data_IF_354740854532
#
_entry.id   IF_354740854532
#
_cell.length_a   1.000
_cell.length_b   1.000
_cell.length_c   1.000
_cell.angle_alpha   90.00
_cell.angle_beta   90.00
_cell.angle_gamma   90.00
#
_symmetry.space_group_name_H-M   'P 1'
#
loop_
_entity.id
_entity.type
_entity.pdbx_description
1 polymer ?
#
# COMPACT_ATOMS: atom_id res chain seq x y z
N UNK A 1 -25.84 -11.17 -7.46
CA UNK A 1 -24.70 -10.72 -7.37
C UNK A 1 -24.49 -9.31 -7.09
N UNK A 2 -24.34 -8.92 -6.49
CA UNK A 2 -23.69 -7.66 -5.32
C UNK A 2 -22.88 -6.44 -6.03
N UNK A 3 -21.93 -7.78 -7.33
CA UNK A 3 -20.38 -7.29 -7.33
C UNK A 3 -20.32 -7.52 -9.23
N UNK A 4 -21.78 -7.49 -9.83
CA UNK A 4 -21.68 -7.53 -11.68
C UNK A 4 -21.00 -6.04 -11.86
N UNK A 5 -19.57 -5.80 -12.35
CA UNK A 5 -19.01 -4.99 -12.65
C UNK A 5 -19.14 -4.21 -14.19
N UNK A 6 -19.64 -5.64 -14.93
CA UNK A 6 -20.22 -5.43 -16.21
C UNK A 6 -21.82 -5.20 -16.47
N UNK A 7 -22.32 -4.40 -15.85
CA UNK A 7 -23.60 -3.76 -15.63
C UNK A 7 -24.14 -2.53 -15.31
N UNK A 8 -24.93 -1.81 -15.52
CA UNK A 8 -25.22 -0.27 -15.05
C UNK A 8 -24.71 0.64 -15.67
N UNK A 9 -24.28 1.70 -15.13
CA UNK A 9 -23.63 3.44 -15.20
C UNK A 9 -22.47 3.05 -14.82
N UNK A 10 -21.41 3.57 -16.01
CA UNK A 10 -19.66 3.18 -15.56
C UNK A 10 -19.26 3.98 -14.08
N UNK A 11 -19.63 5.12 -14.36
CA UNK A 11 -19.01 6.24 -12.98
C UNK A 11 -19.51 5.80 -12.04
N UNK A 12 -21.00 5.41 -12.03
CA UNK A 12 -21.27 4.87 -10.44
C UNK A 12 -21.14 3.82 -10.01
N UNK A 13 -20.74 3.42 -10.89
CA UNK A 13 -20.27 1.63 -10.70
C UNK A 13 -18.44 1.69 -10.25
N UNK A 14 -17.81 2.43 -10.66
CA UNK A 14 -16.39 2.65 -10.57
C UNK A 14 -16.43 3.48 -9.10
N UNK A 15 -17.05 4.83 -8.76
CA UNK A 15 -17.17 5.22 -7.41
C UNK A 15 -17.67 4.72 -6.46
N UNK A 16 -18.81 3.86 -6.39
CA UNK A 16 -19.59 3.06 -5.70
C UNK A 16 -18.59 2.08 -4.74
N UNK A 17 -17.51 1.74 -5.58
CA UNK A 17 -16.29 0.61 -5.80
C UNK A 17 -15.13 1.44 -4.48
N UNK A 18 -14.74 2.49 -5.47
CA UNK A 18 -13.45 3.35 -5.10
C UNK A 18 -13.70 3.90 -3.86
N UNK A 19 -14.77 4.60 -3.37
CA UNK A 19 -14.69 4.87 -2.35
C UNK A 19 -14.40 4.95 -1.19
N UNK A 20 -14.58 2.98 -0.56
CA UNK A 20 -14.73 2.11 0.13
C UNK A 20 -12.97 2.13 0.13
N UNK A 21 -12.28 1.67 -1.28
CA UNK A 21 -11.05 1.81 -1.03
C UNK A 21 -10.08 2.38 -0.86
N UNK A 22 -10.83 3.98 -1.20
CA UNK A 22 -9.98 5.24 -0.97
C UNK A 22 -9.79 5.22 0.60
N UNK A 23 -11.19 5.03 1.55
CA UNK A 23 -11.70 5.16 2.64
C UNK A 23 -10.54 4.35 3.51
N UNK A 24 -10.13 3.26 3.13
CA UNK A 24 -9.19 2.24 3.59
C UNK A 24 -7.92 2.85 3.41
N UNK A 25 -7.68 3.44 2.34
CA UNK A 25 -5.96 3.85 2.00
C UNK A 25 -5.60 5.02 3.63
N UNK A 26 -6.90 6.23 3.55
CA UNK A 26 -6.93 6.93 4.35
C UNK A 26 -7.15 6.47 5.84
N UNK A 27 -7.59 5.24 6.43
CA UNK A 27 -7.67 4.61 7.51
C UNK A 27 -6.07 4.09 8.09
N UNK A 28 -5.40 2.97 6.44
CA UNK A 28 -3.91 2.91 6.88
C UNK A 28 -3.24 4.18 7.13
N UNK A 29 -3.48 5.60 6.52
CA UNK A 29 -2.62 6.79 6.66
C UNK A 29 -2.97 6.82 8.31
N UNK A 30 -4.10 7.24 8.36
CA UNK A 30 -4.59 7.42 9.80
C UNK A 30 -3.67 6.52 11.03
N UNK A 31 -3.90 5.03 10.91
CA UNK A 31 -3.22 4.29 11.52
C UNK A 31 -1.60 4.44 12.03
N UNK A 32 -1.22 4.65 10.78
CA UNK A 32 0.18 4.53 11.21
C UNK A 32 0.53 6.10 11.79
N UNK A 33 0.11 7.55 11.45
CA UNK A 33 -0.07 8.59 12.14
C UNK A 33 -0.21 8.23 13.72
N UNK A 34 -1.18 7.39 14.22
CA UNK A 34 -1.91 7.02 15.66
C UNK A 34 -0.77 5.86 16.38
N UNK A 35 0.32 5.27 15.49
CA UNK A 35 1.18 4.28 16.10
C UNK A 35 2.20 4.69 16.39
N UNK A 36 2.29 5.91 15.44
CA UNK A 36 3.82 7.11 15.46
C UNK A 36 3.82 8.07 16.71
N UNK A 37 2.69 8.70 17.13
CA UNK A 37 2.27 9.47 18.23
C UNK A 37 2.74 8.82 19.54
N UNK A 38 1.83 7.08 19.90
CA UNK A 38 2.24 6.47 20.65
C UNK A 38 3.61 6.09 21.10
N UNK A 39 4.42 5.75 19.80
CA UNK A 39 5.39 5.03 20.01
C UNK A 39 6.46 6.21 20.16
N UNK A 40 6.46 7.96 19.78
CA UNK A 40 6.47 8.66 19.85
C UNK A 40 6.91 9.26 21.64
N UNK A 41 5.58 8.97 22.05
CA UNK A 41 5.80 8.73 23.71
C UNK A 41 7.02 8.54 24.63
N UNK A 42 7.24 7.09 23.96
CA UNK A 42 9.06 6.46 24.43
C UNK A 42 10.33 7.03 23.91
N UNK A 43 10.07 8.00 23.53
CA UNK A 43 11.15 8.64 22.54
C UNK A 43 11.85 8.71 21.61
N UNK A 44 12.93 9.34 20.88
CA UNK A 44 13.51 9.31 19.75
C UNK A 44 14.10 8.27 19.41
N UNK A 45 14.61 7.46 19.98
CA UNK A 45 15.18 6.45 19.95
C UNK A 45 14.07 4.98 19.62
N UNK A 46 13.21 4.99 20.38
CA UNK A 46 11.76 3.64 20.35
C UNK A 46 11.48 4.18 18.52
N UNK A 47 11.41 5.54 18.66
CA UNK A 47 10.91 5.56 16.99
C UNK A 47 11.99 5.52 15.32
N UNK A 48 13.17 5.78 15.98
CA UNK A 48 14.43 5.10 15.40
C UNK A 48 14.31 3.65 15.35
N UNK A 49 14.20 2.87 16.13
CA UNK A 49 13.92 1.53 15.74
C UNK A 49 12.71 1.01 15.31
N UNK A 50 11.72 1.57 16.01
CA UNK A 50 10.19 0.88 15.12
C UNK A 50 10.35 1.68 13.68
N UNK A 51 11.10 2.62 13.00
CA UNK A 51 11.23 3.34 11.78
C UNK A 51 11.75 2.17 11.12
N UNK A 52 13.07 1.67 11.78
CA UNK A 52 13.94 0.36 10.76
C UNK A 52 13.00 -0.71 10.42
N UNK A 53 12.38 -1.34 11.65
CA UNK A 53 11.24 -2.22 11.19
C UNK A 53 10.60 -2.21 10.55
N UNK A 54 10.28 -1.02 10.79
CA UNK A 54 8.80 -0.73 9.86
C UNK A 54 9.20 -0.54 8.21
N UNK A 55 11.12 -0.63 7.61
CA UNK A 55 11.20 -0.81 6.34
C UNK A 55 11.08 -2.11 5.75
N UNK A 56 11.44 -2.58 7.19
CA UNK A 56 10.83 -4.28 6.47
C UNK A 56 9.63 -5.29 6.36
N UNK A 57 8.60 -4.31 6.68
CA UNK A 57 7.38 -4.64 6.48
C UNK A 57 6.85 -3.89 5.35
N UNK A 58 7.18 -2.49 4.91
CA UNK A 58 6.64 -2.11 3.74
C UNK A 58 7.51 -2.39 2.81
N UNK A 59 9.14 -3.09 2.82
CA UNK A 59 9.27 -3.74 1.74
C UNK A 59 8.59 -5.30 1.19
N UNK A 60 8.24 -6.14 2.24
CA UNK A 60 7.33 -7.43 2.85
C UNK A 60 6.22 -7.08 1.74
N UNK A 61 5.74 -5.78 2.14
CA UNK A 61 3.65 -5.10 1.02
C UNK A 61 4.49 -5.71 -0.57
N UNK A 62 5.26 -4.89 -1.19
CA UNK A 62 5.84 -5.05 -2.39
C UNK A 62 6.08 -6.56 -2.86
N UNK A 63 6.24 -7.29 -1.96
CA UNK A 63 6.39 -9.06 -2.25
C UNK A 63 4.76 -9.48 -2.28
N UNK A 64 3.66 -9.08 -0.99
CA UNK A 64 2.94 -9.68 -1.30
C UNK A 64 1.53 -9.22 -2.23
N UNK A 65 2.23 -7.89 -2.89
CA UNK A 65 1.53 -7.59 -3.96
C UNK A 65 1.55 -8.44 -5.21
N UNK A 66 2.14 -9.65 -5.00
CA UNK A 66 2.52 -10.42 -5.96
C UNK A 66 1.25 -11.31 -6.25
N UNK A 67 0.62 -11.84 -4.62
CA UNK A 67 -0.34 -12.75 -4.40
C UNK A 67 -1.53 -12.01 -4.79
N UNK A 68 -1.60 -10.63 -4.40
CA UNK A 68 -2.80 -9.54 -4.09
C UNK A 68 -3.16 -9.39 -5.68
N UNK A 69 -1.89 -8.80 -6.38
CA UNK A 69 -2.34 -8.31 -7.53
C UNK A 69 -3.03 -9.46 -9.10
N UNK A 70 -2.16 -10.73 -8.77
CA UNK A 70 -1.99 -11.78 -9.58
C UNK A 70 -3.31 -12.68 -9.20
N UNK A 71 -4.08 -12.41 -8.15
CA UNK A 71 -5.36 -13.32 -7.69
C UNK A 71 -5.97 -12.48 -8.18
N UNK A 72 -6.47 -10.85 -8.02
CA UNK A 72 -7.05 -10.07 -7.88
C UNK A 72 -7.86 -9.68 -9.80
N UNK A 73 -6.47 -9.75 -10.70
CA UNK A 73 -6.80 -9.78 -11.98
C UNK A 73 -7.31 -11.41 -12.46
N UNK A 74 -6.87 -12.18 -12.26
CA UNK A 74 -7.16 -13.54 -12.81
C UNK A 74 -8.54 -13.64 -12.18
N UNK A 75 -9.01 -13.69 -10.91
CA UNK A 75 -9.90 -13.76 -10.52
C UNK A 75 -11.61 -12.89 -11.45
N UNK A 76 -11.04 -11.59 -10.94
CA UNK A 76 -12.12 -10.75 -11.50
C UNK A 76 -12.29 -11.15 -12.89
N UNK A 77 -11.27 -11.38 -14.36
CA UNK A 77 -11.44 -11.94 -15.61
C UNK A 77 -12.21 -13.06 -15.33
N UNK A 78 -12.19 -13.93 -14.84
CA UNK A 78 -12.93 -15.37 -14.76
C UNK A 78 -13.96 -14.96 -14.51
N UNK A 79 -14.15 -14.11 -13.38
CA UNK A 79 -16.34 -13.63 -12.91
C UNK A 79 -16.52 -12.91 -13.87
N UNK A 80 -15.69 -12.20 -14.48
CA UNK A 80 -15.93 -11.76 -16.17
C UNK A 80 -16.72 -12.76 -17.18
N UNK A 81 -15.75 -13.40 -17.36
CA UNK A 81 -16.32 -14.49 -18.13
C UNK A 81 -17.20 -15.99 -18.16
N UNK A 82 -17.56 -15.51 -16.43
CA UNK A 82 -18.74 -16.35 -16.12
C UNK A 82 -18.14 -17.83 -15.81
N UNK A 83 -16.59 -18.16 -15.24
CA UNK A 83 -15.87 -19.42 -15.31
C UNK A 83 -15.96 -19.50 -13.67
N UNK A 84 -16.92 -19.45 -12.89
CA UNK A 84 -16.70 -19.79 -11.52
C UNK A 84 -15.81 -20.30 -11.44
N UNK A 85 -15.66 -21.59 -11.40
CA UNK A 85 -14.79 -22.84 -10.77
C UNK A 85 -13.33 -22.76 -11.35
N UNK A 86 -13.02 -21.87 -12.16
CA UNK A 86 -11.41 -21.04 -12.38
C UNK A 86 -11.16 -20.36 -11.88
N UNK A 87 -12.47 -19.47 -11.37
CA UNK A 87 -12.45 -18.01 -10.19
C UNK A 87 -11.93 -18.77 -9.12
N UNK A 88 -12.76 -19.66 -8.51
CA UNK A 88 -12.36 -20.40 -7.17
C UNK A 88 -11.17 -20.93 -7.16
N UNK A 89 -10.47 -21.37 -8.20
CA UNK A 89 -8.75 -21.92 -8.39
C UNK A 89 -7.86 -21.31 -8.00
N UNK A 90 -8.14 -19.87 -8.80
CA UNK A 90 -7.33 -18.71 -9.16
C UNK A 90 -7.12 -18.08 -7.09
N UNK A 91 -8.49 -17.97 -6.86
CA UNK A 91 -8.53 -17.70 -5.54
C UNK A 91 -7.54 -18.00 -4.48
N UNK A 92 -8.14 -19.47 -4.41
CA UNK A 92 -7.74 -20.63 -3.60
C UNK A 92 -5.72 -20.59 -4.15
N UNK A 93 -5.25 -20.52 -4.96
CA UNK A 93 -4.10 -20.24 -5.40
C UNK A 93 -3.41 -19.68 -4.50
N UNK A 94 -3.84 -17.89 -4.70
CA UNK A 94 -3.72 -16.71 -4.17
C UNK A 94 -3.43 -16.66 -2.68
N UNK A 95 -4.49 -17.36 -1.98
CA UNK A 95 -4.55 -17.19 -0.60
C UNK A 95 -3.57 -18.10 -0.36
N UNK A 96 -3.16 -19.40 -0.89
CA UNK A 96 -2.21 -20.46 -0.46
C UNK A 96 -0.52 -19.62 -0.96
N UNK A 97 -0.86 -19.14 -1.80
CA UNK A 97 0.70 -18.35 -2.18
C UNK A 97 0.98 -17.76 -1.33
N UNK A 98 -0.11 -16.41 -0.66
CA UNK A 98 0.14 -15.43 0.19
C UNK A 98 0.58 -15.95 1.76
N UNK A 99 0.17 -17.10 1.87
CA UNK A 99 0.13 -17.76 3.37
C UNK A 99 1.61 -18.80 3.45
N UNK A 100 2.17 -18.75 2.50
CA UNK A 100 3.32 -19.55 1.74
C UNK A 100 4.59 -18.40 1.69
N UNK A 101 4.13 -17.68 1.27
CA UNK A 101 5.43 -16.60 1.02
C UNK A 101 5.31 -15.45 2.22
N UNK A 102 3.67 -15.60 3.25
CA UNK A 102 4.10 -14.67 4.14
C UNK A 102 5.31 -15.67 5.47
N UNK A 103 4.51 -17.00 5.63
CA UNK A 103 5.29 -17.62 6.34
C UNK A 103 7.37 -18.13 5.45
N UNK A 104 7.52 -17.70 4.49
CA UNK A 104 8.51 -17.87 4.40
C UNK A 104 9.23 -16.56 4.60
N UNK A 105 8.85 -15.68 4.51
CA UNK A 105 9.04 -14.59 4.93
C UNK A 105 9.71 -13.59 6.28
N UNK A 106 8.14 -14.89 6.97
CA UNK A 106 8.40 -14.63 8.41
C UNK A 106 9.98 -15.52 8.89
N UNK A 107 9.79 -16.52 8.67
CA UNK A 107 10.93 -17.87 8.87
C UNK A 107 12.18 -16.78 8.70
N UNK A 108 12.67 -16.42 7.50
CA UNK A 108 13.49 -15.57 6.74
C UNK A 108 13.74 -14.48 7.76
N UNK A 109 13.19 -13.86 8.20
CA UNK A 109 13.00 -12.55 9.25
C UNK A 109 13.35 -13.07 10.18
N UNK A 110 12.82 -13.69 10.82
CA UNK A 110 13.08 -14.50 12.17
C UNK A 110 15.08 -14.73 12.48
N UNK A 111 15.48 -15.36 10.94
CA UNK A 111 16.68 -16.29 11.31
C UNK A 111 17.60 -15.14 10.98
N UNK A 112 16.92 -14.19 10.16
CA UNK A 112 18.19 -13.04 9.65
C UNK A 112 17.88 -11.46 10.34
N UNK A 113 16.90 -11.30 11.61
CA UNK A 113 16.69 -10.50 12.29
C UNK A 113 17.91 -9.91 12.40
N UNK A 114 19.33 -10.09 12.90
CA UNK A 114 20.54 -9.63 13.62
C UNK A 114 21.23 -8.78 12.52
N UNK A 115 21.11 -9.40 10.92
CA UNK A 115 21.62 -8.88 9.90
C UNK A 115 20.62 -7.65 8.95
N UNK A 116 19.54 -7.50 9.67
CA UNK A 116 18.96 -7.04 8.94
C UNK A 116 18.80 -5.66 9.68
N UNK A 117 18.54 -6.27 11.08
CA UNK A 117 19.02 -4.84 11.69
C UNK A 117 20.18 -4.22 11.43
N UNK A 118 21.14 -5.02 11.53
CA UNK A 118 22.73 -4.25 11.82
C UNK A 118 23.13 -4.12 10.17
N UNK A 119 22.22 -4.18 9.10
CA UNK A 119 22.70 -3.40 8.11
C UNK A 119 22.68 -2.13 8.01
N UNK A 120 21.34 -1.68 9.36
CA UNK A 120 21.54 0.19 9.37
C UNK A 120 22.41 0.50 10.43
N UNK A 121 23.33 0.02 10.88
CA UNK A 121 24.20 0.65 11.69
C UNK A 121 24.32 1.13 12.66
N UNK A 122 22.76 0.98 13.20
CA UNK A 122 22.06 1.90 14.43
C UNK A 122 23.33 2.45 15.85
N UNK A 123 23.74 3.15 15.71
CA UNK A 123 24.71 3.38 16.93
C UNK A 123 24.07 3.65 18.32
N UNK A 124 22.86 3.34 18.49
CA UNK A 124 22.21 3.79 19.59
C UNK A 124 22.09 2.32 20.06
N UNK A 125 22.49 1.60 21.15
CA UNK A 125 22.11 -0.18 21.67
C UNK A 125 20.37 -0.21 22.10
N UNK A 126 19.98 1.14 22.34
CA UNK A 126 18.00 0.96 22.73
C UNK A 126 17.54 1.15 21.48
N UNK A 127 17.75 2.17 20.94
CA UNK A 127 17.14 2.11 19.40
C UNK A 127 17.60 0.69 18.95
N UNK A 128 18.88 0.05 18.74
CA UNK A 128 19.01 -1.33 18.29
C UNK A 128 18.17 -2.45 18.31
N UNK A 129 18.07 -2.52 19.66
CA UNK A 129 17.16 -3.37 20.77
C UNK A 129 15.49 -3.04 20.30
N UNK A 130 15.66 -1.79 20.08
CA UNK A 130 13.72 -1.32 19.73
C UNK A 130 13.53 -2.14 18.48
N UNK A 131 14.60 -1.71 17.67
CA UNK A 131 14.53 -2.49 16.36
C UNK A 131 14.16 -3.72 16.24
N UNK A 132 15.22 -4.35 16.71
CA UNK A 132 15.20 -6.03 16.81
C UNK A 132 14.37 -6.62 17.17
N UNK A 133 13.25 -6.10 18.61
CA UNK A 133 11.99 -6.26 19.36
C UNK A 133 10.82 -6.57 17.96
N UNK A 134 10.82 -4.83 17.26
CA UNK A 134 9.67 -4.33 16.46
C UNK A 134 9.96 -5.26 15.26
N UNK A 135 10.83 -5.74 14.34
CA UNK A 135 11.13 -6.43 13.53
C UNK A 135 10.75 -7.59 13.96
N UNK A 136 11.43 -8.26 14.91
CA UNK A 136 11.09 -9.86 15.19
C UNK A 136 9.62 -10.65 15.42
N UNK A 137 8.99 -9.86 15.98
CA UNK A 137 7.08 -10.02 15.79
C UNK A 137 6.67 -9.24 14.33
N UNK A 138 6.88 -8.06 13.74
CA UNK A 138 6.03 -7.38 12.98
C UNK A 138 6.18 -8.34 11.72
N UNK A 139 7.38 -8.93 11.56
CA UNK A 139 7.78 -9.59 10.28
C UNK A 139 7.81 -10.81 10.38
N UNK A 140 8.18 -11.68 12.04
CA UNK A 140 7.58 -13.10 11.91
C UNK A 140 5.99 -13.31 12.16
N UNK A 141 5.36 -12.46 12.28
CA UNK A 141 4.14 -12.85 12.37
C UNK A 141 3.54 -11.53 10.76
N UNK A 142 4.41 -11.70 9.40
CA UNK A 142 3.87 -10.69 8.86
C UNK A 142 2.29 -11.73 7.82
N UNK A 143 2.29 -12.77 7.99
CA UNK A 143 1.56 -13.91 7.42
C UNK A 143 0.25 -12.88 6.93
N UNK A 144 -0.17 -12.67 8.36
CA UNK A 144 -1.71 -12.00 8.63
C UNK A 144 -1.60 -10.42 7.52
N UNK A 145 -0.55 -9.89 7.21
CA UNK A 145 -1.05 -8.86 6.54
C UNK A 145 -0.67 -8.94 5.56
N UNK A 146 -0.29 -10.24 4.55
CA UNK A 146 0.18 -10.94 3.27
C UNK A 146 -1.80 -11.40 3.07
N UNK A 147 -2.04 -12.18 3.91
CA UNK A 147 -3.13 -12.48 4.08
C UNK A 147 -4.26 -11.83 3.49
N UNK A 148 -4.60 -10.50 4.58
CA UNK A 148 -5.26 -9.18 4.79
C UNK A 148 -4.88 -8.59 3.02
N UNK A 149 -3.84 -8.08 3.14
CA UNK A 149 -3.75 -7.67 1.24
C UNK A 149 -4.27 -8.52 0.18
N UNK A 150 -3.79 -9.88 0.36
CA UNK A 150 -4.41 -10.67 -1.14
C UNK A 150 -6.05 -10.70 -1.00
N UNK A 151 -6.89 -11.15 0.29
CA UNK A 151 -8.32 -11.18 0.76
C UNK A 151 -9.21 -9.75 -0.21
N UNK A 152 -8.08 -8.66 0.51
CA UNK A 152 -8.84 -7.28 -0.13
C UNK A 152 -8.69 -7.09 -1.52
N UNK A 153 -7.76 -8.03 -2.34
CA UNK A 153 -7.45 -7.92 -3.77
C UNK A 153 -8.89 -8.68 -4.15
N UNK A 154 -8.96 -10.14 -3.41
CA UNK A 154 -9.74 -10.93 -3.98
C UNK A 154 -11.60 -10.34 -3.86
N UNK A 155 -11.82 -9.50 -2.81
CA UNK A 155 -12.95 -9.21 -2.50
C UNK A 155 -13.19 -8.16 -3.32
N UNK A 156 -12.08 -7.13 -3.56
CA UNK A 156 -12.55 -5.96 -4.59
C UNK A 156 -12.48 -7.05 -6.27
N UNK A 157 -12.06 -7.87 -6.59
CA UNK A 157 -12.40 -8.00 -7.66
C UNK A 157 -13.28 -9.06 -7.73
N UNK A 158 -14.35 -9.09 -6.66
CA UNK A 158 -15.97 -9.67 -6.70
C UNK A 158 -16.86 -8.60 -6.59
N UNK A 159 -15.64 -7.25 -6.71
CA UNK A 159 -16.77 -5.99 -6.36
C UNK A 159 -17.22 -5.43 -5.32
N UNK A 160 -16.61 -6.25 -4.23
CA UNK A 160 -16.94 -5.97 -2.98
C UNK A 160 -15.78 -5.51 -2.11
N UNK A 161 -16.30 -3.78 -2.21
CA UNK A 161 -14.68 -3.08 -1.54
C UNK A 161 -15.55 -2.86 -0.04
N UNK A 162 -16.60 -3.08 0.28
CA UNK A 162 -17.66 -2.61 1.45
C UNK A 162 -16.69 -3.41 2.71
N UNK A 163 -16.54 -4.72 2.36
CA UNK A 163 -16.03 -6.06 3.30
C UNK A 163 -15.02 -5.73 4.05
N UNK A 164 -13.61 -5.38 2.74
CA UNK A 164 -12.37 -5.05 3.55
C UNK A 164 -12.57 -3.43 4.05
N UNK A 165 -13.15 -2.80 3.71
CA UNK A 165 -12.78 -1.30 4.79
C UNK A 165 -13.85 -1.56 5.90
N UNK A 166 -14.65 -2.29 6.07
CA UNK A 166 -15.63 -2.02 7.42
C UNK A 166 -14.08 -3.29 8.48
N UNK A 167 -13.49 -4.26 7.76
CA UNK A 167 -12.80 -5.18 8.88
C UNK A 167 -11.42 -4.14 8.68
N UNK A 168 -11.02 -3.16 7.98
CA UNK A 168 -9.57 -2.45 8.48
C UNK A 168 -10.48 -1.34 9.54
N UNK A 169 -11.31 -0.88 9.34
CA UNK A 169 -11.97 0.06 9.92
C UNK A 169 -11.78 -0.63 11.64
N UNK A 170 -12.48 -1.58 11.99
CA UNK A 170 -12.11 -2.51 12.76
C UNK A 170 -10.99 -2.55 13.55
N UNK A 171 -10.14 -3.02 12.50
CA UNK A 171 -8.61 -2.86 12.74
C UNK A 171 -8.02 -2.28 13.63
N UNK A 172 -8.33 -0.74 12.71
CA UNK A 172 -8.08 0.63 12.98
C UNK A 172 -8.03 0.93 14.66
N UNK A 173 -9.63 0.80 14.95
CA UNK A 173 -9.88 0.84 15.96
C UNK A 173 -9.43 0.00 17.15
N UNK A 174 -9.19 -1.19 16.85
CA UNK A 174 -8.43 -2.33 17.83
C UNK A 174 -7.22 -1.75 17.92
N UNK A 175 -6.57 -1.34 16.87
CA UNK A 175 -4.72 -1.14 17.17
C UNK A 175 -4.96 0.25 17.98
N UNK A 176 -5.91 1.51 17.71
CA UNK A 176 -5.94 2.65 18.46
C UNK A 176 -6.29 2.14 19.99
N UNK A 177 -7.23 1.39 20.17
CA UNK A 177 -7.60 0.60 21.82
C UNK A 177 -6.36 -0.09 22.30
N UNK A 178 -5.32 -0.98 21.66
CA UNK A 178 -4.39 -1.62 22.10
C UNK A 178 -3.09 -1.01 22.41
N UNK A 179 -3.28 -0.10 21.43
CA UNK A 179 -1.53 0.55 21.38
C UNK A 179 -1.01 1.48 22.93
N UNK A 180 -2.21 2.15 23.44
CA UNK A 180 -1.66 2.71 24.40
C UNK A 180 -1.74 1.93 25.78
N UNK A 181 -2.95 0.94 25.48
CA UNK A 181 -2.69 -0.30 26.50
C UNK A 181 -1.32 -0.68 26.72
N UNK A 182 -1.02 -1.42 25.74
CA UNK A 182 0.20 -2.52 25.61
C UNK A 182 1.53 -1.65 25.53
N UNK A 183 1.37 -0.44 24.63
CA UNK A 183 2.84 0.71 24.96
C UNK A 183 2.90 1.17 26.54
N UNK A 184 2.05 1.68 27.06
CA UNK A 184 2.25 2.68 28.27
C UNK A 184 2.02 1.87 29.44
N UNK A 185 0.92 -0.01 29.33
CA UNK A 185 0.85 -0.32 30.32
C UNK A 185 -0.07 0.30 31.33
N UNK A 186 -1.22 0.37 31.30
CA UNK A 186 -2.12 1.69 32.38
C UNK A 186 -2.71 0.52 32.95
N UNK A 187 -2.37 0.65 34.26
CA UNK A 187 -3.39 -0.15 35.16
C UNK A 187 -2.68 -1.75 35.70
N UNK A 188 -3.21 -2.56 35.46
CA UNK A 188 -2.84 -4.50 35.48
C UNK A 188 -1.93 -4.36 34.27
N UNK A 189 -1.23 -3.78 33.26
CA UNK A 189 -0.95 -4.16 32.10
C UNK A 189 0.52 -3.85 31.86
N UNK A 190 1.10 -4.48 31.60
CA UNK A 190 2.61 -4.33 31.57
C UNK A 190 2.75 -3.66 31.09
N UNK A 191 4.10 -2.47 31.03
CA UNK A 191 4.23 -1.83 29.78
C UNK A 191 5.05 -2.44 28.91
N UNK A 192 4.95 -2.71 27.79
CA UNK A 192 5.61 -3.28 26.86
C UNK A 192 6.37 -2.42 25.61
N UNK A 193 6.13 -1.17 25.88
CA UNK A 193 6.80 -0.02 25.42
C UNK A 193 7.17 -0.52 23.68
N UNK A 194 7.98 -0.78 22.66
CA UNK A 194 8.47 -0.93 21.13
C UNK A 194 7.47 -2.55 20.84
N UNK A 195 7.74 -3.47 22.12
CA UNK A 195 7.07 -5.11 22.21
C UNK A 195 5.66 -4.65 22.00
N UNK A 196 4.69 -3.32 22.60
CA UNK A 196 3.79 -3.31 22.72
C UNK A 196 3.17 -3.10 21.36
N UNK A 197 3.53 -1.87 20.67
CA UNK A 197 2.87 -1.62 19.26
C UNK A 197 3.00 -2.75 18.18
N UNK A 198 4.42 -3.71 18.22
CA UNK A 198 4.51 -4.57 17.47
C UNK A 198 3.20 -5.71 17.47
N UNK A 199 3.22 -5.94 19.16
CA UNK A 199 2.34 -6.71 19.08
C UNK A 199 0.58 -6.29 18.74
N UNK A 200 0.39 -5.20 18.99
CA UNK A 200 -0.80 -4.36 18.99
C UNK A 200 -1.10 -4.34 17.12
N UNK A 201 -0.36 -4.03 16.37
CA UNK A 201 -0.40 -4.24 15.11
C UNK A 201 -0.78 -5.65 14.35
N UNK A 202 0.25 -6.44 14.68
CA UNK A 202 -0.19 -7.68 14.47
C UNK A 202 -1.35 -8.80 14.93
N UNK A 203 -1.68 -8.21 16.57
CA UNK A 203 -3.07 -8.53 16.64
C UNK A 203 -4.23 -7.87 15.83
N UNK A 204 -4.43 -6.57 15.55
CA UNK A 204 -5.31 -5.64 14.42
C UNK A 204 -5.46 -6.64 13.13
N UNK A 205 -4.23 -6.62 12.56
CA UNK A 205 -3.95 -7.49 11.28
C UNK A 205 -4.59 -9.06 11.20
N UNK A 206 -4.36 -9.47 12.29
CA UNK A 206 -4.76 -10.91 12.95
C UNK A 206 -6.68 -10.61 12.77
N UNK A 207 -6.99 -9.67 13.70
CA UNK A 207 -8.43 -9.62 13.54
C UNK A 207 -8.87 -8.68 12.13
N UNK A 208 -8.31 -8.23 11.42
CA UNK A 208 -8.90 -7.85 9.96
C UNK A 208 -9.02 -9.14 8.88
N UNK A 209 -7.85 -9.98 8.95
CA UNK A 209 -7.94 -11.28 8.17
C UNK A 209 -8.90 -12.24 8.92
N UNK A 210 -8.92 -11.78 10.02
CA UNK A 210 -10.18 -13.37 10.90
C UNK A 210 -11.52 -12.72 10.42
N UNK A 211 -12.02 -11.24 10.51
CA UNK A 211 -13.24 -10.75 9.95
C UNK A 211 -13.74 -11.13 8.29
N UNK A 212 -12.09 -10.82 7.55
CA UNK A 212 -12.54 -11.40 6.11
C UNK A 212 -12.92 -12.70 5.85
N UNK A 213 -11.96 -13.47 6.78
CA UNK A 213 -12.51 -14.96 6.62
C UNK A 213 -13.90 -15.14 7.05
N UNK A 214 -14.26 -14.96 7.90
CA UNK A 214 -15.66 -14.78 8.68
C UNK A 214 -16.62 -14.54 7.62
N UNK A 215 -16.44 -13.49 7.24
CA UNK A 215 -17.64 -12.96 6.32
C UNK A 215 -17.55 -13.87 5.21
N UNK A 216 -16.50 -14.44 4.48
CA UNK A 216 -17.05 -15.45 3.60
C UNK A 216 -17.86 -16.78 3.78
N UNK A 217 -17.78 -17.05 5.43
CA UNK A 217 -18.50 -18.24 6.07
C UNK A 217 -20.26 -17.91 6.36
N UNK A 218 -20.19 -16.40 6.62
CA UNK A 218 -21.72 -16.00 7.25
C UNK A 218 -22.38 -15.52 6.05
N UNK A 219 -21.80 -14.99 4.95
CA UNK A 219 -22.49 -14.38 3.72
C UNK A 219 -23.34 -15.74 3.02
N UNK A 220 -24.80 -15.55 2.68
CA UNK A 220 -25.17 -17.27 2.40
C UNK A 220 -25.43 -16.60 0.58
N UNK A 221 -24.30 -15.48 0.43
CA UNK A 221 -24.24 -15.47 -1.54
C UNK A 221 -23.22 -15.94 -1.70
N UNK A 222 -23.22 -16.71 -2.71
CA UNK A 222 -22.17 -17.46 -3.64
C UNK A 222 -20.93 -16.22 -3.61
N UNK A 223 -19.79 -16.57 -2.85
CA UNK A 223 -18.55 -16.14 -2.86
C UNK A 223 -17.77 -16.93 -3.77
N UNK A 224 -16.16 -16.66 -4.30
CA UNK A 224 -15.58 -17.51 -4.98
C UNK A 224 -14.32 -17.98 -4.15
N UNK A 225 -14.45 -17.28 -2.69
CA UNK A 225 -14.01 -17.85 -1.61
C UNK A 225 -14.07 -18.44 -0.86
N UNK A 226 -15.05 -19.10 -0.96
CA UNK A 226 -16.14 -19.80 -0.19
C UNK A 226 -15.27 -21.57 -0.55
N UNK A 227 -15.18 -21.83 0.54
CA UNK A 227 -14.75 -23.35 0.53
C UNK A 227 -12.92 -23.66 -0.02
N UNK A 228 -12.08 -21.96 0.38
CA UNK A 228 -11.12 -22.45 0.36
C UNK A 228 -9.90 -23.34 1.12
N UNK A 229 -9.53 -24.39 0.66
CA UNK A 229 -8.46 -25.03 1.87
C UNK A 229 -7.08 -24.54 1.75
N UNK A 230 -6.25 -24.40 2.14
CA UNK A 230 -5.07 -24.07 2.18
C UNK A 230 -3.75 -24.83 2.27
N UNK A 231 -4.39 -26.17 1.99
CA UNK A 231 -3.65 -27.31 2.13
C UNK A 231 -4.25 -28.33 0.62
N UNK A 232 -5.24 -27.88 0.24
CA UNK A 232 -5.67 -28.43 -1.50
C UNK A 232 -3.95 -28.26 -2.27
N UNK A 233 -4.61 -29.54 -3.44
CA UNK A 233 -3.41 -29.80 -4.50
C UNK A 233 -3.71 -28.40 -5.32
N UNK A 234 -3.04 -27.48 -5.98
CA UNK A 234 -3.16 -26.43 -6.65
C UNK A 234 -2.97 -26.98 -8.19
N UNK A 235 -3.18 -27.23 -9.20
CA UNK A 235 -2.45 -27.15 -10.66
C UNK A 235 -1.68 -25.60 -10.38
N UNK A 236 -0.33 -26.32 -11.25
CA UNK A 236 0.34 -25.34 -11.41
C UNK A 236 -0.01 -23.99 -12.33
N UNK A 237 -0.95 -24.60 -13.37
CA UNK A 237 -1.62 -23.29 -14.25
C UNK A 237 -2.09 -22.24 -13.33
N UNK A 238 -2.70 -22.20 -12.62
CA UNK A 238 -3.21 -21.23 -11.63
C UNK A 238 -1.98 -20.36 -10.60
N UNK A 239 -0.80 -21.29 -10.54
CA UNK A 239 0.07 -20.71 -9.91
C UNK A 239 1.01 -19.58 -10.68
N UNK A 240 1.23 -20.79 -12.18
CA UNK A 240 1.49 -20.08 -13.61
C UNK A 240 0.70 -19.00 -13.66
N UNK A 241 -0.25 -18.68 -13.88
CA UNK A 241 -0.95 -17.24 -14.14
C UNK A 241 -1.39 -16.08 -12.78
N UNK A 242 -0.95 -16.62 -11.71
CA UNK A 242 -1.26 -15.54 -10.71
C UNK A 242 0.93 -14.89 -10.62
N UNK A 243 1.57 -16.14 -10.94
CA UNK A 243 2.77 -15.56 -10.99
C UNK A 243 3.28 -14.81 -12.58
N UNK A 244 2.85 -15.00 -13.66
CA UNK A 244 2.98 -14.17 -14.65
C UNK A 244 2.39 -12.61 -14.48
N UNK A 245 1.45 -12.27 -13.99
CA UNK A 245 0.80 -10.62 -13.40
C UNK A 245 1.76 -10.04 -11.88
N UNK A 246 1.65 -11.34 -11.25
CA UNK A 246 1.92 -10.57 -9.59
C UNK A 246 3.90 -10.54 -9.65
N UNK A 247 4.91 -11.32 -10.49
CA UNK A 247 5.77 -11.24 -10.03
C UNK A 247 6.55 -9.57 -10.49
N UNK A 248 5.41 -9.40 -11.88
CA UNK A 248 6.04 -7.97 -12.32
C UNK A 248 5.77 -6.75 -11.60
N UNK A 249 4.62 -6.68 -11.15
CA UNK A 249 3.94 -5.82 -9.81
C UNK A 249 4.84 -6.49 -8.75
N UNK A 250 5.22 -7.35 -7.88
CA UNK A 250 6.15 -7.44 -7.30
C UNK A 250 7.18 -6.38 -6.81
N UNK A 251 7.95 -7.05 -8.52
CA UNK A 251 9.43 -5.89 -8.76
C UNK A 251 9.38 -4.92 -8.46
N UNK A 252 8.50 -4.27 -9.79
CA UNK A 252 8.31 -2.84 -9.90
C UNK A 252 7.92 -1.99 -7.94
N UNK A 253 6.93 -2.64 -7.28
CA UNK A 253 6.94 -2.41 -6.11
C UNK A 253 8.19 -2.28 -5.12
N UNK A 254 9.28 -3.40 -4.88
CA UNK A 254 10.53 -3.53 -4.45
C UNK A 254 11.60 -2.39 -4.79
N UNK A 255 11.41 -2.35 -6.49
CA UNK A 255 12.35 -1.43 -6.94
C UNK A 255 11.84 0.25 -6.80
N UNK A 256 10.59 0.64 -6.54
CA UNK A 256 9.89 1.75 -5.95
C UNK A 256 10.53 2.16 -4.79
N UNK A 257 10.82 1.00 -4.28
CA UNK A 257 11.09 0.97 -2.77
C UNK A 257 12.49 1.38 -2.66
N UNK A 258 13.47 0.45 -2.88
CA UNK A 258 14.89 0.71 -3.10
C UNK A 258 15.30 1.93 -3.99
N UNK A 259 14.34 2.67 -4.93
CA UNK A 259 14.82 3.75 -5.79
C UNK A 259 14.66 4.97 -4.63
N UNK A 260 13.60 4.47 -3.89
CA UNK A 260 13.04 5.77 -2.64
C UNK A 260 13.68 5.99 -1.13
N UNK A 261 14.62 5.21 -1.01
CA UNK A 261 15.60 4.96 -0.20
C UNK A 261 16.60 5.67 -0.72
N UNK A 262 17.08 5.68 -1.69
CA UNK A 262 18.28 6.03 -2.11
C UNK A 262 18.49 7.57 -2.07
N UNK A 263 17.33 7.91 -2.78
CA UNK A 263 16.83 9.43 -2.82
C UNK A 263 16.69 9.95 -1.67
N UNK A 264 16.29 8.96 -0.35
CA UNK A 264 16.28 9.82 0.88
C UNK A 264 17.63 10.27 1.50
N UNK A 265 18.41 8.89 0.86
CA UNK A 265 19.83 8.97 1.96
C UNK A 265 20.51 10.26 1.05
N UNK A 266 20.21 10.29 -0.69
CA UNK A 266 20.49 11.64 -0.81
C UNK A 266 19.76 13.10 0.05
N UNK A 267 18.54 13.35 -0.06
CA UNK A 267 18.35 14.17 1.06
C UNK A 267 18.54 14.43 2.11
N UNK A 268 18.63 13.43 2.65
CA UNK A 268 19.78 13.44 4.32
C UNK A 268 20.99 14.26 4.26
N UNK A 269 21.71 14.42 3.28
CA UNK A 269 23.28 14.96 3.28
C UNK A 269 22.91 16.74 3.31
N UNK A 270 21.50 16.98 2.61
CA UNK A 270 21.34 18.61 3.40
C UNK A 270 20.62 18.80 4.63
N UNK A 271 20.60 17.87 5.44
CA UNK A 271 20.35 17.83 6.75
C UNK A 271 18.99 17.78 7.21
N UNK A 272 18.76 17.77 8.60
CA UNK A 272 17.87 16.88 8.96
C UNK A 272 16.35 18.09 8.86
N UNK A 273 16.28 18.99 8.42
CA UNK A 273 15.29 20.24 8.23
C UNK A 273 15.08 19.45 6.30
N UNK A 274 15.56 19.33 5.97
CA UNK A 274 15.21 18.64 4.01
C UNK A 274 14.56 17.37 4.20
N UNK A 275 15.01 16.38 5.82
CA UNK A 275 14.56 14.98 5.70
C UNK A 275 12.83 15.14 6.52
N UNK A 276 12.82 15.79 7.10
CA UNK A 276 11.72 16.15 7.94
C UNK A 276 11.24 17.29 7.01
N UNK A 277 11.04 18.39 6.27
CA UNK A 277 10.43 18.34 4.73
C UNK A 277 9.49 17.60 4.39
N UNK A 278 10.44 16.81 3.59
CA UNK A 278 10.15 15.59 3.04
C UNK A 278 9.18 14.51 3.40
N UNK A 279 9.56 14.50 4.45
CA UNK A 279 8.80 13.55 5.26
C UNK A 279 7.26 13.69 5.74
N UNK A 280 7.04 15.33 5.80
CA UNK A 280 5.47 15.94 6.04
C UNK A 280 5.15 16.07 4.60
N UNK A 281 6.22 17.03 3.72
CA UNK A 281 5.68 17.17 2.46
C UNK A 281 4.96 15.66 1.92
N UNK A 282 5.61 14.45 1.74
CA UNK A 282 5.07 13.11 1.37
C UNK A 282 3.64 12.78 2.35
N UNK A 283 3.35 13.04 3.54
CA UNK A 283 2.03 12.85 3.96
C UNK A 283 0.99 13.62 3.35
N UNK A 284 1.17 14.83 3.26
CA UNK A 284 0.64 16.28 2.62
C UNK A 284 -0.26 15.06 1.25
N UNK A 285 1.33 15.04 0.38
CA UNK A 285 1.11 13.99 -1.24
C UNK A 285 0.52 13.27 -1.19
N UNK A 286 0.38 12.54 0.36
CA UNK A 286 -0.05 11.13 0.84
C UNK A 286 -1.60 11.11 0.34
N UNK A 287 -2.33 12.22 0.22
CA UNK A 287 -4.18 12.51 0.36
C UNK A 287 -4.26 12.03 -0.99
N UNK A 288 -3.16 13.20 -2.18
CA UNK A 288 -3.59 13.40 -3.51
C UNK A 288 -3.64 11.42 -4.11
N UNK A 289 -2.52 10.68 -3.55
CA UNK A 289 -1.80 9.64 -4.00
C UNK A 289 -3.02 8.82 -3.62
N UNK A 290 -3.14 8.55 -2.26
CA UNK A 290 -4.51 7.30 -1.65
C UNK A 290 -5.67 7.76 -2.37
N UNK A 291 -5.77 8.89 -3.20
CA UNK A 291 -6.96 9.18 -3.98
C UNK A 291 -6.74 8.45 -5.23
N UNK A 292 -5.74 8.73 -5.75
CA UNK A 292 -5.76 8.22 -6.60
C UNK A 292 -5.26 6.30 -7.30
N UNK A 293 -4.63 6.12 -6.58
CA UNK A 293 -4.63 4.83 -5.80
C UNK A 293 -5.27 3.92 -5.98
N UNK A 294 -6.66 4.83 -4.86
CA UNK A 294 -7.99 3.51 -4.62
C UNK A 294 -8.75 3.46 -5.57
N UNK A 295 -8.74 4.75 -6.42
CA UNK A 295 -9.04 5.09 -7.45
C UNK A 295 -8.97 3.74 -8.86
N UNK A 296 -7.46 3.65 -9.38
CA UNK A 296 -7.04 3.05 -9.90
C UNK A 296 -7.10 1.33 -9.52
N UNK A 297 -7.12 1.17 -8.17
CA UNK A 297 -7.66 -0.64 -7.66
C UNK A 297 -8.87 -0.88 -7.98
N UNK A 298 -10.11 -0.16 -7.84
CA UNK A 298 -11.56 0.06 -8.07
C UNK A 298 -11.53 -0.09 -9.95
N UNK A 299 -10.66 0.50 -10.78
CA UNK A 299 -10.75 0.65 -11.91
C UNK A 299 -9.85 -0.79 -12.59
N UNK A 300 -8.74 -1.22 -11.83
CA UNK A 300 -7.97 -2.53 -12.57
C UNK A 300 -9.48 -3.80 -12.32
N UNK A 301 -10.03 -3.81 -11.33
CA UNK A 301 -11.18 -5.12 -11.15
C UNK A 301 -12.36 -4.26 -11.93
N UNK A 302 -12.80 -3.49 -11.91
CA UNK A 302 -13.61 -3.08 -13.54
C UNK A 302 -13.45 -3.50 -14.51
N UNK A 303 -12.06 -3.06 -14.88
CA UNK A 303 -11.76 -3.23 -16.45
C UNK A 303 -11.38 -5.02 -16.65
N UNK A 304 -10.96 -5.89 -15.15
CA UNK A 304 -10.49 -7.12 -15.47
C UNK A 304 -11.74 -7.70 -15.61
N UNK A 305 -12.83 -7.61 -15.28
CA UNK A 305 -14.29 -7.97 -15.25
C UNK A 305 -14.89 -7.77 -16.66
N UNK A 306 -14.89 -6.41 -17.51
CA UNK A 306 -15.39 -6.46 -18.66
C UNK A 306 -14.33 -6.96 -19.79
N UNK A 307 -13.18 -6.80 -19.69
CA UNK A 307 -12.43 -7.70 -20.41
C UNK A 307 -12.30 -9.04 -20.36
N UNK A 308 -12.66 -9.82 -18.97
CA UNK A 308 -13.20 -11.33 -18.98
C UNK A 308 -14.30 -11.41 -19.65
N UNK A 309 -14.91 -10.36 -19.85
CA UNK A 309 -16.44 -10.61 -20.56
C UNK A 309 -16.46 -9.95 -21.86
N UNK A 310 -15.44 -9.72 -22.25
CA UNK A 310 -15.59 -9.45 -23.62
C UNK A 310 -15.88 -7.57 -24.16
N UNK A 311 -16.40 -7.07 -22.88
CA UNK A 311 -17.07 -6.07 -23.52
C UNK A 311 -15.93 -4.46 -23.47
N UNK A 312 -15.42 -4.84 -24.56
CA UNK A 312 -13.65 -3.54 -24.47
C UNK A 312 -14.66 -1.92 -24.97
N UNK A 313 -15.99 -1.93 -25.33
CA UNK A 313 -16.17 -0.18 -25.18
C UNK A 313 -16.58 -0.13 -23.77
N UNK A 314 -16.85 -1.16 -23.00
CA UNK A 314 -17.36 -0.88 -21.64
C UNK A 314 -15.58 -0.34 -20.84
N UNK A 315 -14.80 -1.28 -21.11
CA UNK A 315 -13.54 -1.05 -20.50
C UNK A 315 -12.88 0.43 -21.20
N UNK A 316 -12.99 0.65 -23.03
CA UNK A 316 -12.27 1.95 -23.24
C UNK A 316 -13.33 3.12 -22.56
N UNK A 317 -14.95 3.06 -22.33
CA UNK A 317 -15.64 4.40 -21.38
C UNK A 317 -15.01 4.46 -20.12
N UNK A 318 -14.67 3.06 -19.47
CA UNK A 318 -14.66 3.25 -17.65
C UNK A 318 -13.02 3.88 -17.64
N UNK A 319 -11.82 3.83 -18.69
CA UNK A 319 -10.81 3.87 -18.17
C UNK A 319 -10.58 5.45 -18.43
N UNK A 320 -11.64 5.98 -19.79
CA UNK A 320 -11.83 7.64 -19.88
C UNK A 320 -12.46 8.39 -19.25
N UNK A 321 -13.61 7.73 -18.67
CA UNK A 321 -14.51 8.03 -17.14
C UNK A 321 -13.01 8.51 -16.01
N UNK A 322 -12.60 7.55 -15.97
CA UNK A 322 -11.85 7.58 -14.35
C UNK A 322 -10.56 8.54 -14.90
N UNK A 323 -9.80 8.57 -16.08
CA UNK A 323 -9.03 9.68 -16.58
C UNK A 323 -9.14 11.14 -16.45
N UNK A 324 -10.85 11.51 -16.86
CA UNK A 324 -10.93 12.32 -16.39
C UNK A 324 -11.43 12.80 -14.89
N UNK A 325 -11.95 11.90 -14.23
CA UNK A 325 -12.22 11.82 -12.84
C UNK A 325 -11.26 12.11 -11.93
N UNK A 326 -10.39 11.38 -12.36
CA UNK A 326 -9.01 11.03 -11.36
C UNK A 326 -7.78 12.35 -11.66
N UNK A 327 -7.79 12.62 -13.75
CA UNK A 327 -7.52 14.28 -13.87
C UNK A 327 -8.12 15.53 -13.37
N UNK A 328 -8.40 15.27 -13.31
CA UNK A 328 -9.64 16.60 -12.22
C UNK A 328 -8.98 16.69 -11.36
N UNK A 329 -8.89 15.78 -10.27
CA UNK A 329 -8.29 15.44 -9.25
C UNK A 329 -7.07 15.92 -8.84
N UNK A 330 -6.34 15.36 -9.67
CA UNK A 330 -4.82 16.04 -9.71
C UNK A 330 -4.65 16.92 -9.92
N UNK A 331 -5.14 17.79 -10.96
CA UNK A 331 -5.15 19.45 -11.23
C UNK A 331 -5.75 20.28 -10.26
N UNK A 332 -6.86 20.01 -9.55
CA UNK A 332 -6.92 20.19 -8.21
C UNK A 332 -6.33 20.54 -7.13
N UNK A 333 -5.46 19.58 -7.09
CA UNK A 333 -4.48 19.14 -6.39
C UNK A 333 -3.06 20.00 -6.84
N UNK A 334 -2.58 19.98 -7.69
CA UNK A 334 -1.48 20.42 -8.33
C UNK A 334 -1.92 22.32 -8.31
N UNK A 335 -2.94 22.50 -8.49
CA UNK A 335 -3.37 24.24 -8.23
C UNK A 335 -3.22 24.46 -6.81
N UNK A 336 -3.81 23.51 -5.63
CA UNK A 336 -3.32 23.79 -4.45
C UNK A 336 -1.83 24.16 -4.28
N UNK A 337 -1.25 23.18 -4.49
CA UNK A 337 -0.17 22.96 -4.17
C UNK A 337 0.76 23.95 -4.47
N UNK A 338 0.92 24.68 -6.15
CA UNK A 338 1.30 25.58 -6.75
C UNK A 338 0.82 26.85 -6.34
N UNK A 339 -0.51 26.96 -6.00
CA UNK A 339 -1.17 28.66 -5.58
C UNK A 339 -1.48 28.55 -3.95
N UNK A 340 -1.65 27.47 -3.61
CA UNK A 340 -1.51 27.75 -2.12
C UNK A 340 -0.53 27.05 -1.10
N UNK A 341 1.16 26.95 -2.00
CA UNK A 341 2.05 26.59 -0.91
C UNK A 341 2.16 27.04 0.66
N UNK A 342 2.26 28.02 0.78
CA UNK A 342 2.47 28.49 2.13
C UNK A 342 1.56 28.39 3.47
N UNK A 343 0.10 28.61 2.88
CA UNK A 343 -0.96 28.39 4.09
C UNK A 343 -0.58 26.36 4.06
N UNK A 344 -0.50 26.00 3.14
CA UNK A 344 -0.61 24.55 3.41
C UNK A 344 0.35 24.49 4.52
N UNK A 345 1.88 24.98 3.90
CA UNK A 345 3.36 24.40 5.12
C UNK A 345 2.97 25.32 6.45
N UNK A 346 2.42 26.24 6.72
CA UNK A 346 1.94 27.33 7.95
C UNK A 346 1.04 25.87 8.74
N UNK A 347 0.15 25.37 8.32
CA UNK A 347 -0.17 24.36 8.94
C UNK A 347 0.34 22.96 10.10
N UNK A 348 1.23 22.42 8.99
CA UNK A 348 2.33 21.77 9.35
C UNK A 348 3.97 22.26 10.05
N UNK A 349 4.43 23.32 10.03
CA UNK A 349 5.63 23.85 9.89
C UNK A 349 5.19 25.37 10.78
N UNK A 350 5.96 25.80 11.80
CA UNK A 350 5.67 26.90 12.86
C UNK A 350 7.32 27.85 12.55
N UNK A 351 8.53 26.95 12.07
CA UNK A 351 9.82 28.04 11.60
C UNK A 351 9.66 28.73 10.21
N UNK A 352 10.13 29.28 10.31
CA UNK A 352 10.21 30.91 9.26
C UNK A 352 11.25 29.88 7.76
N UNK A 353 12.12 29.38 8.47
CA UNK A 353 12.80 28.53 7.47
C UNK A 353 12.52 27.25 7.05
N UNK A 354 11.97 26.67 7.55
CA UNK A 354 11.44 25.17 7.92
C UNK A 354 9.95 25.31 6.52
N UNK A 355 9.40 26.88 7.11
CA UNK A 355 8.07 27.14 5.61
C UNK A 355 8.70 27.51 4.60
N UNK A 356 9.85 27.74 4.09
CA UNK A 356 10.55 28.13 3.08
C UNK A 356 10.97 27.29 2.22
N UNK A 357 11.30 26.10 3.06
CA UNK A 357 12.06 25.00 2.35
C UNK A 357 10.20 24.27 1.74
N UNK A 358 9.42 23.99 2.90
CA UNK A 358 8.36 23.15 2.12
C UNK A 358 7.16 24.24 1.45
N UNK A 359 7.61 25.18 1.12
CA UNK A 359 7.00 25.63 0.18
C UNK A 359 7.36 25.12 -0.70
N UNK A 360 8.75 25.50 -1.27
CA UNK A 360 9.77 24.95 -2.01
C UNK A 360 9.22 23.20 -2.97
N UNK A 361 9.08 22.60 -1.74
CA UNK A 361 8.66 21.22 -2.01
C UNK A 361 7.52 21.12 -2.72
N UNK A 362 6.72 21.99 -1.74
CA UNK A 362 4.68 21.65 -2.28
C UNK A 362 5.13 21.81 -3.74
N UNK A 363 5.70 23.31 -4.22
CA UNK A 363 5.61 23.75 -5.06
C UNK A 363 6.26 22.83 -6.83
N UNK A 364 7.09 22.40 -6.14
CA UNK A 364 7.91 21.41 -7.08
C UNK A 364 7.05 19.77 -7.44
N UNK A 365 6.32 19.26 -6.12
CA UNK A 365 5.93 18.14 -6.10
C UNK A 365 4.75 18.25 -7.19
N UNK A 366 3.99 19.32 -6.62
CA UNK A 366 2.50 20.53 -7.08
C UNK A 366 2.40 20.21 -8.91
N UNK A 367 3.68 20.06 -9.20
CA UNK A 367 3.96 20.26 -10.91
C UNK A 367 3.53 18.99 -11.39
N UNK A 368 4.04 17.76 -10.70
CA UNK A 368 4.03 16.27 -10.65
C UNK A 368 2.84 16.09 -10.61
N UNK A 369 1.91 15.93 -9.88
CA UNK A 369 0.35 15.65 -8.90
C UNK A 369 -0.43 15.00 -10.48
N UNK A 370 -1.01 15.98 -11.00
CA UNK A 370 -1.59 15.46 -12.75
C UNK A 370 -0.93 14.44 -13.24
N UNK A 371 0.26 14.60 -13.56
CA UNK A 371 0.88 13.34 -14.20
C UNK A 371 1.04 11.92 -13.20
N UNK A 372 1.22 11.85 -12.13
CA UNK A 372 0.81 10.91 -11.03
C UNK A 372 -0.57 10.16 -11.39
N UNK A 373 -1.15 10.73 -11.13
CA UNK A 373 -2.70 10.95 -11.29
C UNK A 373 -3.16 9.97 -12.36
N UNK A 374 -2.28 10.55 -13.60
CA UNK A 374 -2.86 9.61 -15.16
C UNK A 374 -1.85 8.81 -15.16
N UNK A 375 -0.84 8.46 -14.55
CA UNK A 375 0.21 7.65 -14.42
C UNK A 375 -0.72 6.20 -13.72
N UNK A 376 -0.99 6.49 -12.35
CA UNK A 376 -1.63 5.59 -11.19
C UNK A 376 -3.23 5.25 -12.31
N UNK A 377 -3.83 5.65 -12.81
CA UNK A 377 -5.04 5.36 -13.84
C UNK A 377 -4.61 4.57 -14.09
N UNK A 378 -4.18 5.06 -15.48
CA UNK A 378 -3.18 4.05 -16.03
C UNK A 378 -2.88 2.50 -15.98
N UNK A 379 -1.38 2.22 -14.81
CA UNK A 379 -1.34 1.35 -14.48
C UNK A 379 -2.33 0.59 -13.64
N UNK A 380 -3.06 1.11 -12.90
CA UNK A 380 -4.54 0.43 -12.77
C UNK A 380 -5.07 -0.40 -13.88
N UNK A 381 -5.31 0.35 -15.06
CA UNK A 381 -6.03 0.01 -16.06
C UNK A 381 -5.22 -1.21 -17.05
N UNK A 382 -4.15 -1.21 -17.11
CA UNK A 382 -3.35 -2.08 -17.78
C UNK A 382 -2.85 -3.55 -17.03
N UNK A 383 -3.27 -3.31 -15.75
CA UNK A 383 -2.76 -4.38 -14.72
C UNK A 383 -4.01 -4.67 -14.74
N UNK A 384 -5.72 -4.06 -14.92
CA UNK A 384 -6.35 -5.31 -15.18
C UNK A 384 -6.75 -5.92 -16.65
N UNK A 385 -6.06 -5.55 -17.23
CA UNK A 385 -5.74 -6.20 -18.68
C UNK A 385 -4.93 -7.46 -18.57
N UNK A 386 -3.89 -7.44 -17.55
CA UNK A 386 -2.86 -8.37 -17.31
C UNK A 386 -1.82 -7.54 -17.37
N UNK A 387 -1.76 -7.18 -18.51
CA UNK A 387 -0.36 -6.49 -18.92
C UNK A 387 0.40 -5.93 -18.05
N UNK A 388 0.84 -6.22 -16.63
CA UNK A 388 1.39 -5.54 -15.55
C UNK A 388 3.52 -5.64 -16.40
N UNK A 389 4.05 -6.49 -16.90
CA UNK A 389 5.29 -6.61 -17.57
C UNK A 389 5.53 -5.50 -17.95
N UNK A 390 4.36 -4.78 -18.74
CA UNK A 390 4.79 -3.89 -19.47
C UNK A 390 4.97 -2.48 -18.69
N UNK A 391 3.66 -2.34 -17.37
CA UNK A 391 3.49 -1.41 -15.98
C UNK A 391 4.73 -1.54 -15.76
N UNK A 392 5.60 -2.53 -15.48
CA UNK A 392 7.30 -2.55 -14.64
C UNK A 392 7.97 -2.23 -15.10
N UNK A 393 8.20 -2.79 -16.68
CA UNK A 393 9.55 -2.48 -16.95
C UNK A 393 9.33 -0.71 -17.73
N UNK A 394 8.16 -0.14 -17.77
CA UNK A 394 7.76 1.12 -17.97
C UNK A 394 8.61 2.19 -16.47
N UNK A 395 7.59 1.63 -15.63
CA UNK A 395 7.83 2.62 -13.73
C UNK A 395 9.41 1.63 -13.59
N UNK A 396 9.58 0.82 -13.93
CA UNK A 396 11.00 0.76 -13.09
C UNK A 396 12.02 2.00 -13.87
N UNK A 397 11.88 1.24 -15.48
CA UNK A 397 13.16 2.71 -16.58
C UNK A 397 12.52 3.64 -16.14
N UNK A 398 11.65 4.50 -16.10
CA UNK A 398 11.85 5.68 -15.45
C UNK A 398 11.98 6.39 -14.05
N UNK A 399 11.16 5.41 -13.19
CA UNK A 399 11.66 5.42 -11.68
C UNK A 399 13.08 5.49 -11.06
N UNK A 400 13.67 4.54 -12.26
CA UNK A 400 15.27 4.69 -11.70
C UNK A 400 15.94 5.46 -12.68
N UNK A 401 15.55 5.87 -13.44
CA UNK A 401 16.22 7.51 -14.10
C UNK A 401 16.05 8.95 -13.07
N UNK A 402 15.36 8.50 -11.66
CA UNK A 402 15.38 9.45 -10.76
C UNK A 402 16.86 9.83 -10.18
N UNK A 403 17.48 8.54 -10.22
CA UNK A 403 18.76 8.68 -9.57
C UNK A 403 19.50 9.62 -9.76
N UNK A 404 19.93 9.15 -11.78
CA UNK A 404 20.71 9.83 -12.28
C UNK A 404 20.76 11.33 -12.23
N UNK A 405 19.21 11.42 -12.46
CA UNK A 405 18.53 13.00 -12.67
C UNK A 405 18.66 13.95 -11.61
N UNK A 406 18.53 12.79 -10.21
CA UNK A 406 19.02 13.34 -8.72
C UNK A 406 20.03 13.93 -8.50
N UNK A 407 21.26 13.15 -8.89
CA UNK A 407 22.46 13.68 -9.16
C UNK A 407 22.93 14.89 -9.46
N UNK A 408 22.64 14.91 -11.18
CA UNK A 408 22.96 16.14 -11.97
C UNK A 408 21.77 17.20 -11.58
N UNK A 409 20.98 17.24 -11.38
CA UNK A 409 20.13 18.54 -10.91
C UNK A 409 20.69 19.05 -9.76
N UNK A 410 20.92 18.21 -8.81
CA UNK A 410 21.17 18.01 -7.14
C UNK A 410 22.46 18.97 -7.46
N UNK A 411 23.15 18.13 -7.79
CA UNK A 411 24.52 19.46 -8.31
C UNK A 411 24.46 20.40 -9.17
N UNK A 412 23.74 21.12 -9.60
CA UNK A 412 23.04 21.77 -10.20
C UNK A 412 22.55 22.95 -9.54
N UNK A 413 20.91 22.63 -8.69
CA UNK A 413 20.18 23.25 -7.90
C UNK A 413 19.94 22.81 -6.55
N UNK A 414 21.06 22.18 -5.80
CA UNK A 414 21.25 21.61 -4.72
C UNK A 414 19.85 20.66 -4.23
N UNK A 415 19.13 20.74 -3.30
CA UNK A 415 18.02 20.23 -2.68
C UNK A 415 16.46 20.16 -3.24
N UNK A 416 16.35 21.23 -4.23
CA UNK A 416 15.36 21.54 -4.88
C UNK A 416 15.40 20.15 -6.62
N UNK A 417 16.93 20.52 -7.02
CA UNK A 417 17.32 19.75 -7.72
C UNK A 417 17.02 18.31 -7.84
N UNK A 418 16.98 18.13 -6.32
CA UNK A 418 16.72 16.25 -6.10
C UNK A 418 15.35 16.08 -5.73
N UNK A 419 14.60 17.25 -5.55
CA UNK A 419 12.87 17.12 -5.60
C UNK A 419 12.80 17.08 -6.76
N UNK A 420 12.75 17.86 -7.83
CA UNK A 420 12.70 17.76 -9.44
C UNK A 420 12.63 16.53 -10.27
#
# INVERSE_FOLDING_TARGET
MEGNLTKGPILRTLTKLAIPIMASSFLGTLYNITDMAWIGLLGSKAVAGVGVGGMFTWFSQGLAAMARMGGQVQVAQCIGRGEKEKAHGFAQAAVQLAAFMGMAYALLSLVFTKQMVGFFQLADAEAHAAAMSYTKIACGLIVFSFMTLTLTGLYTAQGDSKTPFLANLIGLVTNMILDPVLILGPGPFPKLGVTGAAIATVTAQAIVMSIMALAVIIRKKENVLKGIHLLAKIPREYLGGICRIGIPTAVQGMAYCAISMVLTRMVSGYGAEAVATQRVGGQIESISWNTADGFAAALNAFIAQNYGAGKMDRVKKGYRASLWTVGIWGILITLAFVCFPRPIAEIFFHEPKAITTAVGYLIIIGFSEAFMCVELTTVGALSGLGRTKLCSIISITFTSARIPLAIILGGLMGLSGIWW
#
